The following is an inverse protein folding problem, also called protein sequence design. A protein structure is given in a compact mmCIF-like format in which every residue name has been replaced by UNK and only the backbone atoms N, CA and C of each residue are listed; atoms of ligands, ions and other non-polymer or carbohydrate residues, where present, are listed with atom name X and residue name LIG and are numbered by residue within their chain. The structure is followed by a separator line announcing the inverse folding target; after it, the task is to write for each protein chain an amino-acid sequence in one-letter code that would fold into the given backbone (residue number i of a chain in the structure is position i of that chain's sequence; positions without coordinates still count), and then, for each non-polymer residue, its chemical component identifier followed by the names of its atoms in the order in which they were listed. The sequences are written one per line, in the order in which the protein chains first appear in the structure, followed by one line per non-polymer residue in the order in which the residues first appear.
data_IF_038913265427
#
_entry.id   IF_038913265427
#
_cell.length_a   1.000
_cell.length_b   1.000
_cell.length_c   1.000
_cell.angle_alpha   90.00
_cell.angle_beta   90.00
_cell.angle_gamma   90.00
#
_symmetry.space_group_name_H-M   'P 1'
#
loop_
_entity.id
_entity.type
_entity.pdbx_description
1 polymer ?
#
# COMPACT_ATOMS: atom_id res chain seq x y z
N UNK A 1 3.68 -9.44 7.45
CA UNK A 1 4.58 -10.46 7.34
C UNK A 1 5.00 -10.16 8.95
N UNK A 2 5.83 -11.51 9.26
CA UNK A 2 5.85 -11.41 11.08
C UNK A 2 4.78 -12.35 12.57
N UNK A 3 3.47 -11.56 11.23
CA UNK A 3 2.40 -12.10 12.30
C UNK A 3 1.63 -13.16 12.39
N UNK A 4 1.41 -13.50 10.84
CA UNK A 4 0.68 -14.72 10.35
C UNK A 4 1.65 -15.36 9.42
N UNK A 5 2.61 -14.98 9.42
CA UNK A 5 3.33 -15.73 8.27
C UNK A 5 4.79 -14.89 8.42
N UNK A 6 5.74 -15.62 7.88
CA UNK A 6 7.43 -15.18 7.91
C UNK A 6 7.66 -15.68 6.50
N UNK A 7 7.84 -15.12 5.27
CA UNK A 7 8.13 -15.20 4.29
C UNK A 7 6.82 -15.79 3.32
N UNK A 8 7.31 -17.29 3.11
CA UNK A 8 6.08 -18.06 2.90
C UNK A 8 5.89 -19.18 3.57
N UNK A 9 6.34 -18.93 4.76
CA UNK A 9 5.72 -19.61 5.91
C UNK A 9 4.90 -19.36 6.70
N UNK A 10 3.73 -19.81 7.31
CA UNK A 10 2.82 -19.68 7.98
C UNK A 10 3.22 -19.62 9.05
N UNK A 11 2.45 -18.52 10.44
CA UNK A 11 3.04 -18.74 11.77
C UNK A 11 1.90 -20.00 12.46
N UNK A 12 2.48 -21.24 13.18
CA UNK A 12 2.00 -22.08 14.13
C UNK A 12 0.60 -21.38 14.93
N UNK A 13 -0.34 -21.89 15.02
CA UNK A 13 -1.75 -21.19 14.96
C UNK A 13 -2.18 -20.19 14.79
N UNK A 14 -1.65 -19.67 13.67
CA UNK A 14 -2.49 -18.29 12.48
C UNK A 14 -3.41 -18.81 12.01
N UNK A 15 -3.80 -20.00 11.43
CA UNK A 15 -4.52 -20.78 10.80
C UNK A 15 -5.88 -20.93 11.84
N UNK A 16 -5.61 -21.16 12.46
CA UNK A 16 -6.69 -21.53 13.85
C UNK A 16 -7.31 -20.41 14.48
N UNK A 17 -6.42 -19.13 14.49
CA UNK A 17 -7.19 -18.03 15.13
C UNK A 17 -8.21 -17.50 13.76
N UNK A 18 -7.42 -17.54 12.49
CA UNK A 18 -8.24 -17.07 11.55
C UNK A 18 -9.29 -17.90 11.47
N UNK A 19 -9.26 -18.71 11.93
CA UNK A 19 -10.34 -19.76 11.33
C UNK A 19 -11.72 -19.87 13.12
N UNK A 20 -10.95 -19.66 13.87
CA UNK A 20 -12.07 -18.79 15.29
C UNK A 20 -12.52 -17.70 14.91
N UNK A 21 -11.59 -16.65 14.75
CA UNK A 21 -12.41 -15.33 13.85
C UNK A 21 -13.43 -15.40 12.68
N UNK A 22 -13.55 -16.03 12.01
CA UNK A 22 -14.94 -16.57 10.58
C UNK A 22 -15.57 -17.30 11.75
N UNK A 23 -14.92 -18.39 12.59
CA UNK A 23 -16.23 -19.39 12.94
C UNK A 23 -17.49 -18.19 13.76
N UNK A 24 -16.84 -17.28 14.79
CA UNK A 24 -17.57 -16.43 15.92
C UNK A 24 -18.23 -15.16 14.57
N UNK A 25 -17.64 -15.06 13.71
CA UNK A 25 -18.13 -13.89 12.90
C UNK A 25 -17.44 -12.58 13.46
N UNK A 26 -16.23 -12.59 13.83
CA UNK A 26 -15.71 -11.16 14.44
C UNK A 26 -15.08 -10.66 13.50
N UNK A 27 -15.12 -9.60 12.80
CA UNK A 27 -14.73 -9.03 11.74
C UNK A 27 -13.48 -8.19 12.35
N UNK A 28 -12.43 -8.45 11.06
CA UNK A 28 -11.04 -8.44 10.83
C UNK A 28 -10.85 -7.83 10.09
N UNK A 29 -9.73 -6.97 10.41
CA UNK A 29 -8.58 -6.78 9.15
C UNK A 29 -7.47 -7.71 8.85
N UNK A 30 -6.66 -7.32 7.63
CA UNK A 30 -5.61 -7.59 7.52
C UNK A 30 -4.86 -6.67 6.95
N UNK A 31 -3.95 -5.90 7.90
CA UNK A 31 -3.01 -5.03 7.66
C UNK A 31 -1.48 -5.12 7.81
N UNK A 32 -0.91 -4.63 6.33
CA UNK A 32 0.58 -4.93 5.92
C UNK A 32 1.06 -3.33 5.86
N UNK A 33 2.40 -3.26 5.73
CA UNK A 33 3.34 -1.94 5.59
C UNK A 33 3.69 -2.09 3.83
N UNK A 34 2.91 -3.28 3.43
CA UNK A 34 3.51 -3.50 1.63
C UNK A 34 3.09 -2.47 1.15
N UNK A 35 3.33 -1.66 0.61
CA UNK A 35 2.64 -1.31 -0.79
C UNK A 35 3.30 -1.34 -2.12
N UNK A 36 3.18 -2.45 -2.40
CA UNK A 36 4.18 -3.09 -3.66
C UNK A 36 2.73 -3.57 -4.08
N UNK A 37 1.91 -4.45 -3.31
CA UNK A 37 1.04 -5.36 -3.67
C UNK A 37 -0.23 -4.79 -3.94
N UNK A 38 -1.33 -5.17 -4.86
CA UNK A 38 -2.61 -4.84 -4.65
C UNK A 38 -3.51 -6.15 -3.60
N UNK A 39 -4.61 -5.38 -2.85
CA UNK A 39 -5.30 -6.06 -1.86
C UNK A 39 -5.45 -7.58 -2.40
N UNK A 40 -5.81 -7.98 -3.36
CA UNK A 40 -6.33 -9.46 -4.40
C UNK A 40 -5.10 -9.82 -4.23
N UNK A 41 -3.99 -9.82 -4.44
CA UNK A 41 -2.62 -10.83 -4.42
C UNK A 41 -2.55 -11.31 -2.95
N UNK A 42 -2.28 -9.80 -2.21
CA UNK A 42 -2.47 -10.39 -1.21
C UNK A 42 -3.22 -11.18 -0.35
N UNK A 43 -4.78 -10.93 -0.60
CA UNK A 43 -5.44 -12.51 0.07
C UNK A 43 -5.38 -13.29 -0.73
N UNK A 44 -4.90 -13.42 -2.11
CA UNK A 44 -4.45 -14.39 -3.05
C UNK A 44 -2.92 -15.14 -2.21
N UNK A 45 -2.11 -14.31 -1.43
CA UNK A 45 -1.24 -15.07 -1.11
C UNK A 45 -1.35 -15.67 0.30
N UNK A 46 -2.55 -14.86 1.53
CA UNK A 46 -2.52 -15.42 2.89
C UNK A 46 -4.04 -16.71 2.05
N UNK A 47 -4.62 -16.82 1.36
CA UNK A 47 -5.37 -17.98 0.99
C UNK A 47 -4.51 -19.34 0.84
N UNK A 48 -3.13 -19.04 -0.10
CA UNK A 48 -2.47 -20.00 -0.38
C UNK A 48 -1.59 -20.76 0.90
N UNK A 49 -1.87 -20.17 2.06
CA UNK A 49 -1.14 -20.57 3.04
C UNK A 49 -2.05 -20.67 4.18
N UNK A 50 -3.50 -21.20 3.86
CA UNK A 50 -4.62 -21.58 4.59
C UNK A 50 -4.93 -20.51 5.50
N UNK A 51 -4.99 -19.25 5.11
CA UNK A 51 -5.16 -17.97 6.03
C UNK A 51 -6.54 -17.35 4.93
N UNK A 52 -7.96 -17.73 5.57
CA UNK A 52 -8.73 -17.13 4.57
C UNK A 52 -8.40 -15.89 4.46
N UNK A 53 -8.74 -15.04 3.57
CA UNK A 53 -8.57 -13.49 3.70
C UNK A 53 -9.54 -13.30 2.57
N UNK A 54 -10.61 -12.14 2.04
CA UNK A 54 -11.57 -11.77 1.01
C UNK A 54 -10.00 -9.89 1.09
N UNK A 55 -10.13 -9.23 -0.87
CA UNK A 55 -9.83 -8.36 -0.97
C UNK A 55 -9.93 -6.91 -0.11
N UNK A 56 -10.96 -6.98 0.71
CA UNK A 56 -12.00 -6.35 0.82
C UNK A 56 -11.41 -6.04 2.34
N UNK A 57 -10.96 -7.10 2.88
CA UNK A 57 -10.63 -7.42 4.65
C UNK A 57 -8.77 -6.86 4.23
N UNK A 58 -8.35 -6.50 3.14
CA UNK A 58 -7.00 -6.10 3.58
C UNK A 58 -6.97 -4.93 3.34
N UNK A 59 -5.83 -4.05 4.20
CA UNK A 59 -5.42 -2.73 4.38
C UNK A 59 -4.26 -2.44 3.98
N UNK A 60 -3.33 -1.84 2.62
CA UNK A 60 -2.26 -1.79 2.57
C UNK A 60 -1.79 -0.66 3.01
N UNK A 61 -0.53 -0.28 2.90
CA UNK A 61 0.10 0.99 3.31
C UNK A 61 0.00 2.26 2.17
N UNK A 62 -0.24 1.74 0.79
CA UNK A 62 -0.34 2.25 -0.38
C UNK A 62 -2.35 2.25 -0.38
N UNK A 63 -3.32 2.11 0.00
CA UNK A 63 -4.30 2.22 0.38
C UNK A 63 -4.83 3.30 1.20
N UNK A 64 -3.96 2.95 2.59
CA UNK A 64 -4.04 4.04 3.85
C UNK A 64 -3.34 5.04 3.31
N UNK A 65 -2.57 5.23 2.42
CA UNK A 65 -1.75 6.49 2.07
C UNK A 65 -2.77 7.29 0.83
N UNK A 66 -3.09 6.39 0.01
CA UNK A 66 -4.04 7.07 -1.14
C UNK A 66 -5.44 7.78 -0.49
N UNK A 67 -6.25 7.07 0.57
CA UNK A 67 -6.99 7.77 1.33
C UNK A 67 -6.69 9.04 1.94
N UNK A 68 -5.44 9.00 2.33
CA UNK A 68 -5.23 10.01 3.64
C UNK A 68 -5.21 11.30 2.09
N UNK A 69 -3.96 11.21 1.39
CA UNK A 69 -4.26 12.34 0.39
C UNK A 69 -5.65 12.71 -0.12
N UNK A 70 -6.59 11.88 -0.95
CA UNK A 70 -7.57 11.69 -1.43
C UNK A 70 -8.56 12.71 -0.24
N UNK A 71 -8.76 12.64 0.95
CA UNK A 71 -9.53 12.74 2.23
C UNK A 71 -9.13 14.40 2.06
N UNK A 72 -7.49 14.71 2.29
CA UNK A 72 -7.43 15.86 2.35
C UNK A 72 -7.02 17.49 1.37
N UNK A 73 -6.68 16.61 -0.07
CA UNK A 73 -6.56 17.34 -0.97
C UNK A 73 -7.29 16.39 -2.02
N UNK A 74 -8.79 16.42 -2.49
CA UNK A 74 -9.23 15.44 -3.60
C UNK A 74 -8.88 15.82 -4.79
N UNK A 75 -8.18 14.89 -5.68
CA UNK A 75 -8.07 15.41 -6.93
C UNK A 75 -6.38 16.11 -6.98
N UNK A 76 -5.83 16.21 -5.59
CA UNK A 76 -4.42 16.29 -6.34
C UNK A 76 -3.11 15.60 -7.07
N UNK A 77 -2.17 16.45 -7.28
CA UNK A 77 -1.07 15.44 -8.17
C UNK A 77 0.05 15.17 -7.60
N UNK A 78 0.15 13.99 -8.00
CA UNK A 78 1.24 13.03 -7.00
C UNK A 78 2.60 12.39 -8.06
N UNK A 79 3.80 13.05 -7.65
CA UNK A 79 4.84 12.43 -7.92
C UNK A 79 5.10 11.19 -7.37
N UNK A 80 5.10 9.90 -7.65
CA UNK A 80 5.46 8.42 -6.88
C UNK A 80 6.51 7.79 -7.22
N UNK A 81 7.20 7.26 -6.38
CA UNK A 81 8.14 6.44 -6.39
C UNK A 81 7.71 5.10 -5.74
N UNK A 82 7.39 3.98 -6.35
CA UNK A 82 6.76 2.48 -5.86
C UNK A 82 6.00 1.80 -7.11
N UNK A 83 5.51 0.43 -6.43
CA UNK A 83 5.11 -0.38 -7.20
C UNK A 83 3.92 -0.25 -7.82
N UNK A 84 3.18 -1.07 -8.89
CA UNK A 84 1.91 -0.66 -9.35
C UNK A 84 0.82 -0.76 -8.13
N UNK A 85 0.96 -1.55 -7.01
CA UNK A 85 0.47 -1.27 -6.27
C UNK A 85 -0.06 0.40 -5.56
N UNK A 86 0.93 0.73 -5.42
CA UNK A 86 0.88 2.23 -4.81
C UNK A 86 0.44 3.13 -5.59
N UNK A 87 0.65 2.57 -7.47
CA UNK A 87 -0.09 3.49 -8.77
C UNK A 87 -1.78 3.47 -8.50
N UNK A 88 -2.00 2.26 -8.47
CA UNK A 88 -3.09 1.60 -8.36
C UNK A 88 -3.91 2.47 -7.28
N UNK A 89 -3.43 2.38 -6.15
CA UNK A 89 -4.23 3.10 -5.01
C UNK A 89 -3.96 4.26 -5.37
N UNK A 90 -3.38 5.37 -5.62
CA UNK A 90 -3.75 6.37 -6.00
C UNK A 90 -4.28 6.99 -6.60
N UNK A 91 -4.48 6.37 -8.47
CA UNK A 91 -5.54 6.79 -9.03
C UNK A 91 -6.61 5.93 -9.21
N UNK A 92 -7.39 5.12 -8.54
CA UNK A 92 -8.67 4.26 -8.09
C UNK A 92 -9.65 5.75 -6.99
N UNK A 93 -8.38 6.01 -6.27
CA UNK A 93 -9.19 7.68 -5.21
C UNK A 93 -8.97 8.67 -6.29
N UNK A 94 -8.92 8.75 -7.01
CA UNK A 94 -8.76 9.78 -8.12
C UNK A 94 -7.91 10.80 -8.26
N UNK A 95 -6.94 10.30 -7.80
CA UNK A 95 -5.56 11.12 -7.73
C UNK A 95 -4.73 11.49 -8.95
N UNK A 96 -3.79 12.25 -9.53
CA UNK A 96 -3.30 12.54 -10.49
C UNK A 96 -2.29 12.01 -10.66
N UNK A 97 -1.44 10.87 -10.91
CA UNK A 97 -0.10 10.62 -10.79
C UNK A 97 0.66 11.56 -12.09
N UNK A 98 1.70 12.15 -11.79
CA UNK A 98 2.72 12.68 -12.93
C UNK A 98 4.07 12.63 -12.91
N UNK A 99 5.12 12.61 -13.81
CA UNK A 99 6.12 12.35 -13.88
C UNK A 99 7.30 13.57 -14.00
N UNK A 100 6.56 14.45 -13.22
CA UNK A 100 7.54 15.49 -12.90
C UNK A 100 7.01 16.31 -11.54
N UNK A 101 8.25 17.39 -11.34
CA UNK A 101 8.23 17.79 -10.09
C UNK A 101 7.10 18.74 -9.86
N UNK A 102 6.82 19.54 -10.41
CA UNK A 102 5.31 20.34 -9.98
C UNK A 102 3.92 19.51 -9.61
N UNK A 103 4.04 18.78 -8.45
CA UNK A 103 3.11 17.98 -8.15
C UNK A 103 2.44 18.62 -6.78
N UNK A 104 1.61 18.50 -6.39
CA UNK A 104 0.98 18.82 -4.85
C UNK A 104 1.58 17.72 -3.76
N UNK A 105 2.08 16.35 -3.97
CA UNK A 105 2.54 15.43 -3.32
C UNK A 105 3.52 14.69 -3.82
N UNK A 106 4.75 14.69 -2.75
CA UNK A 106 5.69 12.92 -3.38
C UNK A 106 5.45 12.04 -2.23
N UNK A 107 4.93 10.75 -2.81
CA UNK A 107 5.45 9.92 -2.26
C UNK A 107 5.76 9.00 -2.16
N UNK A 108 6.62 8.11 -1.50
CA UNK A 108 7.58 7.46 -1.63
C UNK A 108 7.18 5.68 -0.80
N UNK A 109 7.10 5.02 -1.81
CA UNK A 109 6.73 3.81 -1.48
C UNK A 109 8.42 2.79 -1.33
N UNK A 110 8.07 1.16 -1.85
CA UNK A 110 9.04 0.39 -2.37
C UNK A 110 9.44 0.82 -3.67
N UNK A 111 10.23 0.67 -4.41
CA UNK A 111 10.64 0.97 -5.59
C UNK A 111 11.85 0.19 -6.02
N UNK A 112 11.60 -0.75 -6.93
CA UNK A 112 12.78 -1.81 -7.29
C UNK A 112 13.25 -1.42 -8.05
N UNK A 113 13.29 -0.30 -8.95
CA UNK A 113 13.74 0.06 -10.48
C UNK A 113 13.68 1.65 -10.12
N UNK A 114 14.18 1.76 -8.98
CA UNK A 114 14.67 3.18 -8.53
C UNK A 114 16.18 3.78 -9.05
N UNK A 115 16.00 4.99 -9.87
CA UNK A 115 17.00 5.74 -10.63
C UNK A 115 17.39 7.13 -9.58
N UNK A 116 18.46 7.37 -10.43
CA UNK A 116 19.20 9.16 -9.46
C UNK A 116 18.51 9.86 -10.26
N UNK A 117 17.97 9.76 -11.35
CA UNK A 117 16.52 10.65 -12.03
C UNK A 117 15.06 10.88 -11.27
N UNK A 118 14.52 9.66 -10.82
CA UNK A 118 13.30 9.79 -9.85
C UNK A 118 13.75 10.02 -8.63
N UNK A 119 15.16 9.96 -7.96
CA UNK A 119 14.90 10.76 -6.98
C UNK A 119 15.32 11.78 -6.86
N UNK A 120 16.21 12.40 -7.59
CA UNK A 120 16.23 14.14 -8.37
C UNK A 120 14.92 14.51 -8.30
N UNK A 121 13.98 14.15 -9.18
CA UNK A 121 12.55 14.50 -9.80
C UNK A 121 11.69 14.99 -8.32
N UNK A 122 11.71 13.28 -7.25
CA UNK A 122 11.19 13.51 -6.16
C UNK A 122 11.55 14.71 -5.37
N UNK A 123 13.01 14.80 -4.98
CA UNK A 123 13.89 15.95 -4.07
C UNK A 123 13.25 17.33 -4.61
N UNK A 124 13.15 17.54 -6.21
CA UNK A 124 12.79 18.74 -6.54
C UNK A 124 11.63 18.93 -6.33
N UNK A 125 10.55 18.17 -6.52
CA UNK A 125 9.33 18.10 -5.85
C UNK A 125 8.90 18.54 -4.81
N UNK A 126 9.64 18.13 -3.65
CA UNK A 126 9.68 18.43 -1.94
C UNK A 126 10.16 19.47 -1.99
N UNK A 127 10.83 20.14 -2.77
CA UNK A 127 11.94 21.59 -2.90
C UNK A 127 10.89 22.50 -3.14
N UNK A 128 10.13 22.24 -4.08
CA UNK A 128 9.22 23.46 -4.77
C UNK A 128 7.88 23.37 -4.14
N UNK A 129 8.04 22.81 -2.47
CA UNK A 129 6.65 22.71 -1.89
C UNK A 129 5.61 21.47 -1.64
N UNK A 130 5.73 20.82 -2.88
CA UNK A 130 4.80 19.39 -2.40
C UNK A 130 5.06 18.48 -0.99
N UNK A 131 4.00 18.68 -0.33
CA UNK A 131 3.89 17.22 0.70
C UNK A 131 4.87 16.33 0.70
N UNK A 132 5.76 15.81 1.57
CA UNK A 132 6.47 14.43 1.84
C UNK A 132 5.96 13.35 2.32
N UNK A 133 5.12 12.23 1.32
CA UNK A 133 4.74 11.52 2.64
C UNK A 133 5.27 9.80 2.05
N UNK A 134 5.64 8.86 3.10
CA UNK A 134 6.51 7.84 3.06
C UNK A 134 5.43 6.97 3.41
N UNK A 135 5.25 5.93 2.65
CA UNK A 135 4.23 4.32 2.90
C UNK A 135 4.49 3.73 4.51
N UNK A 136 6.01 3.31 4.29
CA UNK A 136 6.66 3.11 5.25
C UNK A 136 7.97 3.70 6.66
#
# INVERSE_FOLDING_TARGET
DGTLYKGDEHIDGASQFISYLNQYEIPHLYVTNNSTKEPEEVAAKLNKMGLVAQADEVVTSALATAEYIAEESPGASVYMLGGSGLKHALTDKGLVVKEDEFVDYVVIGLDEAVTYEKLATATLGVRNGAKFISTN
#
